data_IF_635130314966
#
_entry.id   IF_635130314966
#
_cell.length_a   1.000
_cell.length_b   1.000
_cell.length_c   1.000
_cell.angle_alpha   90.00
_cell.angle_beta   90.00
_cell.angle_gamma   90.00
#
_symmetry.space_group_name_H-M   'P 1'
#
loop_
_entity.id
_entity.type
_entity.pdbx_description
1 polymer ?
#
# COMPACT_ATOMS: atom_id res chain seq x y z
N UNK A 1 -18.21 -3.53 11.16
CA UNK A 1 -17.27 -3.46 12.34
C UNK A 1 -16.60 -4.69 12.63
N UNK A 2 -15.02 -4.14 12.44
CA UNK A 2 -14.15 -5.50 12.91
C UNK A 2 -13.88 -5.06 14.69
N UNK A 3 -13.95 -6.57 15.06
CA UNK A 3 -14.02 -6.35 16.75
C UNK A 3 -12.95 -5.86 17.22
N UNK A 4 -11.20 -5.42 16.21
CA UNK A 4 -10.26 -4.90 16.86
C UNK A 4 -9.28 -5.97 17.38
N UNK A 5 -9.54 -7.43 16.72
CA UNK A 5 -8.93 -8.54 17.24
C UNK A 5 -7.41 -8.13 15.90
N UNK A 6 -6.21 -8.73 16.47
CA UNK A 6 -5.22 -8.82 15.61
C UNK A 6 -5.79 -10.59 14.70
N UNK A 7 -5.62 -10.15 13.18
CA UNK A 7 -5.87 -11.16 12.54
C UNK A 7 -4.07 -11.47 12.10
N UNK A 8 -4.19 -13.02 12.01
CA UNK A 8 -3.18 -13.76 11.41
C UNK A 8 -2.97 -13.14 9.77
N UNK A 9 -1.81 -12.25 9.69
CA UNK A 9 -1.59 -12.08 7.79
C UNK A 9 -1.31 -13.74 7.24
N UNK A 10 -2.70 -13.96 5.99
CA UNK A 10 -2.36 -14.93 5.77
C UNK A 10 -1.31 -15.16 4.51
N UNK A 11 -1.48 -15.96 3.66
CA UNK A 11 0.26 -16.48 2.71
C UNK A 11 -0.55 -15.10 1.30
N UNK A 12 -1.91 -14.71 1.35
CA UNK A 12 -2.31 -13.46 -0.01
C UNK A 12 -1.68 -12.32 0.36
N UNK A 13 -1.42 -11.46 -0.90
CA UNK A 13 -0.96 -10.20 -1.38
C UNK A 13 -2.30 -9.37 -0.44
N UNK A 14 -1.76 -7.96 -0.46
CA UNK A 14 -2.92 -7.40 0.10
C UNK A 14 -3.00 -5.91 -1.02
N UNK A 15 -4.22 -5.13 -0.92
CA UNK A 15 -5.10 -4.27 -1.80
C UNK A 15 -5.75 -3.59 -1.41
N UNK A 16 -5.57 -1.77 -1.46
CA UNK A 16 -6.86 -0.89 -1.50
C UNK A 16 -7.34 -1.59 -2.60
N UNK A 17 -9.20 -1.30 -2.17
CA UNK A 17 -10.17 -1.21 -3.83
C UNK A 17 -10.86 -0.32 -3.20
N UNK A 18 -11.27 0.65 -3.70
CA UNK A 18 -12.19 1.97 -3.65
C UNK A 18 -13.38 1.73 -3.48
N UNK A 19 -14.24 1.84 -2.37
CA UNK A 19 -15.76 1.90 -1.90
C UNK A 19 -16.02 3.20 -1.78
N UNK A 20 -17.00 3.31 -3.44
CA UNK A 20 -17.76 3.83 -4.02
C UNK A 20 -19.05 4.58 -2.76
N UNK A 21 -19.56 3.14 -1.96
CA UNK A 21 -20.59 3.63 -1.48
C UNK A 21 -20.12 3.89 0.06
N UNK A 22 -18.93 4.13 0.78
CA UNK A 22 -18.02 4.36 1.81
C UNK A 22 -17.60 5.61 1.75
N UNK A 23 -17.01 5.68 0.69
CA UNK A 23 -15.90 7.08 0.24
C UNK A 23 -14.70 6.45 1.25
N UNK A 24 -14.26 5.72 0.63
CA UNK A 24 -13.19 4.84 1.07
C UNK A 24 -11.92 4.14 0.13
N UNK A 25 -10.86 3.48 1.43
CA UNK A 25 -10.53 2.40 0.56
C UNK A 25 -10.62 0.93 1.60
N UNK A 26 -11.37 -0.05 1.20
CA UNK A 26 -11.34 -1.45 1.55
C UNK A 26 -9.45 -2.02 1.64
N UNK A 27 -9.42 -2.95 2.58
CA UNK A 27 -8.07 -3.67 2.53
C UNK A 27 -8.81 -5.10 2.12
N UNK A 28 -8.15 -5.39 1.11
CA UNK A 28 -8.63 -6.72 0.37
C UNK A 28 -7.59 -8.00 0.25
N UNK A 29 -7.49 -8.90 0.93
CA UNK A 29 -6.53 -9.71 0.46
C UNK A 29 -6.81 -10.40 -1.11
N UNK A 30 -5.89 -11.11 -1.87
CA UNK A 30 -6.00 -10.92 -3.37
C UNK A 30 -5.82 -12.63 -3.02
N UNK A 31 -7.04 -12.94 -2.34
CA UNK A 31 -7.27 -14.66 -2.61
C UNK A 31 -8.98 -14.83 -3.31
N UNK A 32 -8.92 -16.15 -3.69
CA UNK A 32 -10.45 -16.13 -4.75
C UNK A 32 -11.35 -15.35 -3.99
N UNK A 33 -11.53 -15.49 -2.48
CA UNK A 33 -12.91 -15.19 -1.80
C UNK A 33 -12.66 -13.50 -1.86
N UNK A 34 -11.67 -12.99 -2.13
CA UNK A 34 -11.34 -11.43 -1.89
C UNK A 34 -12.02 -10.57 -0.55
N UNK A 35 -11.30 -11.62 0.42
CA UNK A 35 -11.92 -11.02 1.85
C UNK A 35 -11.32 -9.49 2.17
N UNK A 36 -12.48 -9.45 2.88
CA UNK A 36 -12.23 -7.95 3.21
C UNK A 36 -11.66 -8.23 4.98
N UNK A 37 -10.30 -6.89 4.88
CA UNK A 37 -9.68 -7.14 6.17
C UNK A 37 -10.01 -6.14 6.76
N UNK A 38 -10.43 -5.10 6.52
CA UNK A 38 -10.40 -3.83 7.10
C UNK A 38 -10.81 -2.52 5.97
N UNK A 39 -11.20 -1.24 6.69
CA UNK A 39 -11.13 0.16 6.16
C UNK A 39 -10.47 1.04 6.23
N UNK A 40 -9.35 2.07 5.66
CA UNK A 40 -8.83 2.74 5.92
C UNK A 40 -9.44 4.33 6.23
N UNK A 41 -10.28 4.74 5.50
CA UNK A 41 -10.20 6.35 5.66
C UNK A 41 -11.67 6.45 5.27
N UNK A 42 -12.56 7.42 5.41
CA UNK A 42 -13.12 8.02 4.90
C UNK A 42 -13.57 9.18 3.52
N UNK A 43 -11.68 9.37 3.03
CA UNK A 43 -11.30 10.09 1.99
C UNK A 43 -11.57 9.31 0.79
N UNK A 44 -11.66 10.21 -0.36
CA UNK A 44 -12.02 9.90 -1.42
C UNK A 44 -10.71 9.22 -2.06
N UNK A 45 -9.47 9.90 -1.69
CA UNK A 45 -8.32 9.87 -2.70
C UNK A 45 -7.26 9.01 -1.68
N UNK A 46 -5.86 8.49 -2.06
CA UNK A 46 -5.01 8.10 -1.69
C UNK A 46 -4.19 8.44 -1.28
N UNK A 47 -3.59 8.92 -0.04
CA UNK A 47 -2.39 9.86 0.39
C UNK A 47 -1.91 9.03 0.21
N UNK A 48 -0.13 9.73 0.12
CA UNK A 48 1.22 9.04 -0.02
C UNK A 48 1.47 8.65 1.20
N UNK A 49 0.76 8.08 2.60
CA UNK A 49 1.15 7.49 3.74
C UNK A 49 0.32 6.74 3.63
N UNK A 50 -0.74 5.94 3.05
CA UNK A 50 -1.52 5.14 2.71
C UNK A 50 -0.91 4.64 1.90
N UNK A 51 -0.64 4.97 0.66
CA UNK A 51 -0.04 4.52 -0.25
C UNK A 51 1.76 3.58 -0.01
N UNK A 52 2.38 3.90 1.12
CA UNK A 52 3.85 3.64 2.05
C UNK A 52 3.40 2.96 2.78
N UNK A 53 2.42 2.56 3.57
CA UNK A 53 1.57 1.16 4.17
C UNK A 53 1.69 0.63 3.46
N UNK A 54 1.03 0.14 2.63
CA UNK A 54 0.85 -0.51 1.64
C UNK A 54 1.59 -1.11 0.99
N UNK A 55 2.72 -0.59 0.86
CA UNK A 55 3.95 -0.95 0.03
C UNK A 55 4.79 -2.01 1.28
N UNK A 56 4.94 -1.25 2.42
CA UNK A 56 5.58 -1.80 3.41
C UNK A 56 5.10 -3.64 4.01
N UNK A 57 3.42 -3.38 4.02
CA UNK A 57 2.97 -4.72 4.34
C UNK A 57 3.19 -5.58 3.34
N UNK A 58 3.42 -5.49 1.93
CA UNK A 58 3.76 -6.31 1.28
C UNK A 58 4.78 -6.88 1.08
N UNK A 59 5.85 -5.65 1.23
CA UNK A 59 7.46 -5.84 1.74
C UNK A 59 7.33 -7.25 2.12
N UNK A 60 7.00 -7.02 3.60
CA UNK A 60 7.33 -7.52 5.07
C UNK A 60 6.68 -9.11 4.81
N UNK A 61 5.29 -9.12 4.07
CA UNK A 61 4.87 -10.92 3.52
C UNK A 61 6.21 -11.20 2.39
N UNK A 62 6.83 -10.40 1.84
CA UNK A 62 7.47 -11.00 0.50
C UNK A 62 8.90 -11.49 1.41
N UNK A 63 9.11 -10.72 1.99
CA UNK A 63 10.29 -10.53 2.98
C UNK A 63 10.23 -12.29 4.00
N UNK A 64 9.34 -12.23 4.53
CA UNK A 64 8.98 -13.43 5.11
C UNK A 64 8.84 -15.02 4.49
N UNK A 65 8.18 -14.48 3.20
CA UNK A 65 8.10 -15.72 2.19
C UNK A 65 9.54 -16.34 1.60
N UNK A 66 10.31 -15.27 1.43
CA UNK A 66 11.69 -15.36 1.28
C UNK A 66 12.86 -15.88 2.59
N UNK A 67 12.38 -15.43 3.44
CA UNK A 67 12.87 -16.67 4.74
C UNK A 67 12.54 -17.88 5.21
N UNK A 68 11.08 -17.79 4.39
CA UNK A 68 10.86 -19.25 4.81
C UNK A 68 11.31 -19.93 3.47
N UNK A 69 11.85 -20.11 2.74
CA UNK A 69 12.20 -20.38 1.30
C UNK A 69 11.03 -20.83 -0.04
N UNK A 70 10.05 -19.64 0.66
CA UNK A 70 9.04 -19.99 -0.37
C UNK A 70 9.47 -18.91 -1.35
N UNK A 71 9.62 -19.76 -3.01
CA UNK A 71 9.93 -19.14 -4.23
C UNK A 71 8.55 -18.21 -4.67
N UNK A 72 8.99 -16.99 -5.00
CA UNK A 72 7.91 -16.22 -5.94
C UNK A 72 8.72 -15.99 -7.04
N UNK A 73 8.02 -16.54 -8.50
CA UNK A 73 8.37 -16.18 -9.76
C UNK A 73 8.62 -14.97 -10.30
N UNK A 74 9.70 -14.73 -10.81
CA UNK A 74 9.61 -13.28 -11.62
C UNK A 74 8.05 -13.43 -12.36
N UNK A 75 7.49 -14.17 -13.01
CA UNK A 75 6.02 -13.64 -13.98
C UNK A 75 5.66 -13.54 -12.70
N UNK A 76 5.34 -14.19 -11.59
CA UNK A 76 4.20 -13.98 -10.22
C UNK A 76 4.30 -12.39 -9.56
N UNK A 77 5.66 -12.04 -10.04
CA UNK A 77 5.96 -10.66 -9.48
C UNK A 77 5.64 -9.98 -10.20
N UNK A 78 5.72 -10.15 -11.84
CA UNK A 78 4.83 -9.11 -13.27
C UNK A 78 3.76 -9.40 -12.87
N UNK A 79 2.54 -10.35 -12.71
CA UNK A 79 1.74 -10.83 -12.75
C UNK A 79 1.08 -9.21 -11.89
N UNK A 80 1.27 -9.78 -10.80
CA UNK A 80 0.74 -8.88 -9.88
C UNK A 80 0.79 -7.15 -10.04
N UNK A 81 2.53 -6.76 -10.81
CA UNK A 81 2.53 -5.48 -10.79
C UNK A 81 1.73 -5.11 -12.47
N UNK A 82 1.32 -5.85 -13.35
CA UNK A 82 0.43 -5.88 -14.40
C UNK A 82 -0.72 -5.51 -14.10
N UNK A 83 -1.66 -5.70 -12.55
CA UNK A 83 -2.44 -5.39 -12.28
C UNK A 83 -2.94 -4.07 -11.41
N UNK A 84 -3.01 -3.47 -12.39
CA UNK A 84 -3.01 -2.19 -11.85
C UNK A 84 -2.95 -1.72 -10.86
N UNK A 85 -2.32 -0.73 -10.16
CA UNK A 85 -2.33 -0.24 -9.01
C UNK A 85 -3.17 0.95 -9.12
N UNK A 86 -3.42 1.73 -10.15
CA UNK A 86 -3.85 2.77 -10.09
C UNK A 86 -2.92 4.17 -9.52
N UNK A 87 -1.89 3.46 -9.13
CA UNK A 87 -0.27 3.82 -8.31
C UNK A 87 0.31 4.40 -9.46
N UNK A 88 0.37 4.40 -10.58
CA UNK A 88 1.07 4.10 -11.69
C UNK A 88 0.61 5.71 -12.23
N UNK A 89 -0.56 6.04 -11.76
CA UNK A 89 -0.94 6.86 -12.25
C UNK A 89 0.31 8.00 -11.65
N UNK A 90 1.35 8.14 -11.84
CA UNK A 90 1.95 9.16 -11.60
C UNK A 90 1.60 10.21 -11.50
N UNK A 91 0.71 11.08 -10.82
CA UNK A 91 0.59 12.45 -10.11
C UNK A 91 1.83 12.72 -9.61
N UNK A 92 2.26 14.04 -9.87
CA UNK A 92 3.57 14.43 -9.24
C UNK A 92 3.35 15.18 -8.29
N UNK A 93 3.80 14.57 -6.79
CA UNK A 93 3.01 15.03 -5.72
C UNK A 93 2.98 16.52 -5.48
N UNK A 94 1.96 16.87 -4.93
CA UNK A 94 1.62 18.31 -5.08
C UNK A 94 2.97 18.65 -3.99
N UNK A 95 3.37 20.17 -4.27
CA UNK A 95 4.64 20.56 -3.41
C UNK A 95 4.49 20.08 -2.15
N UNK A 96 3.31 20.48 -1.14
CA UNK A 96 3.57 20.04 0.15
C UNK A 96 3.63 18.28 0.63
N UNK A 97 3.22 17.94 -0.64
CA UNK A 97 3.61 15.96 -0.02
C UNK A 97 5.35 15.86 -0.46
N UNK A 98 5.69 16.91 -1.64
CA UNK A 98 7.33 16.97 -1.71
C UNK A 98 7.73 17.44 -0.10
N UNK A 99 7.56 18.32 0.56
CA UNK A 99 7.90 19.02 1.41
C UNK A 99 8.23 17.83 2.55
N UNK A 100 7.02 16.96 2.74
CA UNK A 100 6.93 15.87 3.54
C UNK A 100 8.28 14.50 3.32
N UNK A 101 7.89 14.42 2.18
CA UNK A 101 9.08 13.12 1.52
C UNK A 101 10.77 13.45 1.46
N UNK A 102 10.85 15.28 1.39
CA UNK A 102 11.88 15.69 2.10
C UNK A 102 12.98 14.94 2.86
N UNK A 103 13.74 14.43 2.54
CA UNK A 103 14.95 14.30 3.81
C UNK A 103 15.55 15.29 4.83
N UNK A 104 16.09 15.17 5.84
CA UNK A 104 16.28 16.03 6.69
C UNK A 104 17.81 16.73 5.94
N UNK A 105 18.21 16.48 4.85
CA UNK A 105 19.74 17.49 4.35
C UNK A 105 18.80 18.34 3.52
N UNK A 106 17.78 17.51 2.71
CA UNK A 106 16.92 18.49 1.57
C UNK A 106 16.63 19.67 2.41
N UNK A 107 15.86 19.61 3.55
CA UNK A 107 15.31 20.50 4.43
C UNK A 107 16.10 21.80 5.16
N UNK A 108 17.16 21.38 5.25
CA UNK A 108 18.16 22.57 5.54
C UNK A 108 18.85 23.17 4.29
N UNK A 109 19.00 23.08 3.19
CA UNK A 109 19.34 23.29 2.09
C UNK A 109 18.22 24.79 1.80
N UNK A 110 17.36 24.10 1.84
CA UNK A 110 15.74 25.45 1.57
C UNK A 110 15.67 26.20 2.92
N UNK A 111 16.48 26.21 3.66
CA UNK A 111 16.67 27.15 4.57
C UNK A 111 17.45 28.31 4.84
N UNK A 112 18.18 28.24 3.70
CA UNK A 112 19.10 28.93 3.73
C UNK A 112 19.44 30.21 2.68
N UNK A 113 17.99 29.79 1.95
CA UNK A 113 17.38 31.09 1.33
C UNK A 113 16.28 31.63 1.59
#
# INVERSE_FOLDING_TARGET
>A
MHDGRWLKAGNDRYRLISDDVLSGYNLVAMNDDYTILGYFTDKKTIDAKLRRTMALLNQSLALRDAHNEIEDEIEDARERESIDYGLLDRDWPDESEMEDASGPIAKRLKRQE
#
